data_IF_257037417820
#
_entry.id   IF_257037417820
#
_cell.length_a   1.000
_cell.length_b   1.000
_cell.length_c   1.000
_cell.angle_alpha   90.00
_cell.angle_beta   90.00
_cell.angle_gamma   90.00
#
_symmetry.space_group_name_H-M   'P 1'
#
loop_
_entity.id
_entity.type
_entity.pdbx_description
1 polymer ?
#
# COMPACT_ATOMS: atom_id res chain seq x y z
N UNK A 1 -3.55 19.88 -65.14
CA UNK A 1 -3.67 19.74 -63.27
C UNK A 1 -4.74 19.96 -62.78
N UNK A 2 -5.07 18.31 -62.71
CA UNK A 2 -5.87 17.48 -61.80
C UNK A 2 -5.29 17.77 -60.15
N UNK A 3 -6.34 18.75 -59.54
CA UNK A 3 -6.06 18.68 -58.56
C UNK A 3 -6.70 17.65 -57.36
N UNK A 4 -5.63 16.93 -56.57
CA UNK A 4 -5.89 15.71 -55.97
C UNK A 4 -6.60 16.48 -54.90
N UNK A 5 -8.13 16.23 -54.69
CA UNK A 5 -8.69 16.38 -53.84
C UNK A 5 -8.42 16.11 -52.69
N UNK A 6 -7.30 16.40 -51.57
CA UNK A 6 -7.01 15.75 -50.48
C UNK A 6 -8.35 15.46 -49.80
N UNK A 7 -8.57 14.00 -49.66
CA UNK A 7 -9.40 13.82 -48.55
C UNK A 7 -9.47 14.06 -46.82
N UNK A 8 -9.97 15.32 -46.36
CA UNK A 8 -9.59 15.42 -44.98
C UNK A 8 -9.96 14.54 -44.39
N UNK A 9 -9.20 13.90 -43.20
CA UNK A 9 -9.67 12.55 -42.12
C UNK A 9 -10.99 13.02 -42.08
N UNK A 10 -11.46 12.58 -42.03
CA UNK A 10 -13.22 13.00 -41.92
C UNK A 10 -13.30 12.45 -40.34
N UNK A 11 -14.11 12.39 -39.10
CA UNK A 11 -14.61 12.61 -38.03
C UNK A 11 -14.72 10.73 -37.58
N UNK A 12 -14.96 10.02 -38.51
CA UNK A 12 -15.26 8.97 -38.74
C UNK A 12 -13.75 8.12 -38.42
N UNK A 13 -13.17 8.47 -39.32
CA UNK A 13 -11.45 8.23 -39.45
C UNK A 13 -10.78 8.40 -37.71
N UNK A 14 -10.96 9.06 -37.55
CA UNK A 14 -10.26 10.12 -36.10
C UNK A 14 -11.06 8.59 -34.91
N UNK A 15 -12.69 8.45 -34.65
CA UNK A 15 -13.56 7.64 -33.99
C UNK A 15 -12.98 6.41 -34.13
N UNK A 16 -12.82 5.89 -35.38
CA UNK A 16 -12.44 4.32 -35.87
C UNK A 16 -10.58 4.33 -35.13
N UNK A 17 -9.70 5.25 -35.66
CA UNK A 17 -8.71 5.04 -34.46
C UNK A 17 -8.80 5.09 -33.44
N UNK A 18 -9.70 5.70 -32.72
CA UNK A 18 -10.05 5.95 -31.36
C UNK A 18 -10.56 4.68 -30.67
N UNK A 19 -11.25 3.56 -31.23
CA UNK A 19 -11.57 2.91 -31.05
C UNK A 19 -10.74 1.40 -31.23
N UNK A 20 -9.59 1.58 -32.67
CA UNK A 20 -8.23 1.00 -32.57
C UNK A 20 -7.49 0.79 -31.34
N UNK A 21 -7.33 2.27 -31.17
CA UNK A 21 -6.21 2.40 -29.87
C UNK A 21 -6.86 1.99 -28.53
N UNK A 22 -7.85 1.87 -28.35
CA UNK A 22 -8.48 1.38 -27.35
C UNK A 22 -8.51 0.09 -26.82
N UNK A 23 -8.81 -0.90 -28.18
CA UNK A 23 -8.65 -2.42 -28.42
C UNK A 23 -7.52 -2.62 -27.73
N UNK A 24 -6.16 -2.40 -28.84
CA UNK A 24 -4.90 -2.23 -28.24
C UNK A 24 -4.13 -1.94 -26.86
N UNK A 25 -4.71 -1.12 -25.90
CA UNK A 25 -4.69 -0.49 -25.17
C UNK A 25 -5.70 -1.81 -23.78
N UNK A 26 -6.66 -2.44 -24.57
CA UNK A 26 -7.41 -3.26 -23.86
C UNK A 26 -6.59 -4.53 -23.71
N UNK A 27 -6.12 -4.90 -25.41
CA UNK A 27 -5.05 -6.11 -24.92
C UNK A 27 -3.42 -6.02 -24.32
N UNK A 28 -3.65 -5.09 -24.54
CA UNK A 28 -2.06 -5.01 -23.68
C UNK A 28 -1.99 -5.05 -21.79
N UNK A 29 -3.64 -4.34 -21.84
CA UNK A 29 -3.75 -4.45 -19.99
C UNK A 29 -3.65 -5.92 -19.67
N UNK A 30 -4.58 -6.79 -20.59
CA UNK A 30 -4.19 -8.54 -20.04
C UNK A 30 -3.25 -8.58 -19.62
N UNK A 31 -2.40 -8.39 -20.47
CA UNK A 31 -1.01 -8.73 -20.50
C UNK A 31 -0.39 -8.09 -19.20
N UNK A 32 -0.77 -6.63 -19.08
CA UNK A 32 -0.52 -5.96 -17.28
C UNK A 32 -0.74 -6.71 -16.31
N UNK A 33 -2.03 -7.21 -16.31
CA UNK A 33 -2.79 -8.24 -15.30
C UNK A 33 -2.05 -9.27 -14.45
N UNK A 34 -0.99 -10.34 -15.82
CA UNK A 34 0.27 -10.89 -15.71
C UNK A 34 0.97 -10.40 -14.69
N UNK A 35 1.70 -9.11 -15.05
CA UNK A 35 3.13 -8.61 -14.33
C UNK A 35 2.17 -8.05 -12.76
N UNK A 36 0.93 -7.39 -12.62
CA UNK A 36 0.32 -7.12 -11.53
C UNK A 36 0.45 -8.91 -10.34
N UNK A 37 0.06 -9.51 -11.17
CA UNK A 37 -0.12 -11.09 -10.03
C UNK A 37 1.46 -11.60 -9.97
N UNK A 38 2.43 -11.09 -10.83
CA UNK A 38 3.35 -11.22 -10.45
C UNK A 38 4.16 -10.67 -9.34
N UNK A 39 4.34 -9.45 -9.53
CA UNK A 39 4.47 -8.54 -8.31
C UNK A 39 4.08 -9.04 -7.16
N UNK A 40 2.55 -9.27 -6.86
CA UNK A 40 1.69 -9.23 -5.71
C UNK A 40 2.51 -10.52 -5.46
N UNK A 41 2.33 -11.37 -5.99
CA UNK A 41 2.94 -12.82 -5.33
C UNK A 41 4.34 -12.62 -4.96
N UNK A 42 5.14 -12.42 -5.80
CA UNK A 42 6.56 -11.74 -4.93
C UNK A 42 6.90 -10.85 -4.14
N UNK A 43 5.89 -10.06 -3.88
CA UNK A 43 5.74 -9.06 -2.34
C UNK A 43 5.54 -10.13 -1.49
N UNK A 44 4.19 -10.83 -1.30
CA UNK A 44 3.44 -12.00 -0.60
C UNK A 44 4.83 -12.81 0.15
N UNK A 45 5.50 -13.13 -0.48
CA UNK A 45 7.03 -13.85 -0.54
C UNK A 45 7.50 -13.43 0.29
N UNK A 46 7.99 -11.85 0.15
CA UNK A 46 8.94 -10.92 0.51
C UNK A 46 8.58 -10.76 1.70
N UNK A 47 7.10 -10.73 1.90
CA UNK A 47 6.97 -9.97 3.44
C UNK A 47 6.83 -11.51 4.04
N UNK A 48 6.40 -12.82 3.66
CA UNK A 48 6.90 -13.78 4.90
C UNK A 48 8.22 -14.36 4.88
N UNK A 49 9.03 -13.69 4.26
CA UNK A 49 10.31 -13.81 4.50
C UNK A 49 11.10 -12.65 5.40
N UNK A 50 10.15 -11.61 5.10
CA UNK A 50 10.80 -10.26 6.02
C UNK A 50 10.17 -10.93 7.25
N UNK A 51 8.87 -11.42 7.67
CA UNK A 51 8.23 -12.18 8.81
C UNK A 51 9.28 -13.11 10.18
N UNK A 52 9.58 -13.73 8.61
CA UNK A 52 10.63 -14.90 9.28
C UNK A 52 11.89 -14.54 9.71
N UNK A 53 12.67 -13.58 8.85
CA UNK A 53 13.72 -13.31 9.30
C UNK A 53 13.95 -12.50 10.94
N UNK A 54 12.57 -11.85 10.81
CA UNK A 54 12.32 -10.76 12.10
C UNK A 54 12.81 -12.06 13.15
N UNK A 55 11.89 -12.70 12.98
CA UNK A 55 11.25 -13.92 14.46
C UNK A 55 12.80 -14.12 14.35
N UNK A 56 13.59 -14.57 13.34
CA UNK A 56 14.65 -15.23 13.55
C UNK A 56 15.75 -14.34 14.56
N UNK A 57 15.78 -13.29 13.99
CA UNK A 57 16.99 -11.83 14.29
C UNK A 57 16.39 -11.89 15.52
N UNK A 58 15.02 -11.69 16.07
CA UNK A 58 14.39 -10.95 17.79
C UNK A 58 14.65 -12.36 18.69
N UNK A 59 14.74 -13.57 17.76
CA UNK A 59 15.03 -15.32 18.88
C UNK A 59 16.63 -15.39 18.84
N UNK A 60 17.07 -14.48 18.19
CA UNK A 60 19.35 -14.37 18.18
C UNK A 60 19.28 -15.99 17.88
N UNK A 61 18.41 -16.33 16.78
CA UNK A 61 18.60 -17.32 15.86
C UNK A 61 18.53 -18.69 16.02
N UNK A 62 16.83 -18.60 17.35
CA UNK A 62 16.47 -19.96 18.11
C UNK A 62 15.88 -20.19 17.56
N UNK A 63 14.58 -19.20 16.42
CA UNK A 63 13.58 -19.62 15.90
C UNK A 63 13.33 -19.70 14.42
N UNK A 64 12.46 -20.10 13.85
CA UNK A 64 12.15 -19.49 12.53
C UNK A 64 13.44 -20.07 11.49
N UNK A 65 14.23 -20.43 11.72
CA UNK A 65 15.25 -21.51 10.82
C UNK A 65 14.47 -21.97 9.58
N UNK A 66 13.85 -22.87 9.49
CA UNK A 66 13.46 -23.49 8.58
C UNK A 66 12.68 -22.82 7.74
N UNK A 67 11.60 -21.56 8.43
CA UNK A 67 10.52 -20.99 7.82
C UNK A 67 11.35 -19.80 6.88
N UNK A 68 12.78 -19.59 7.62
CA UNK A 68 13.42 -18.60 6.69
C UNK A 68 13.84 -19.09 5.62
N UNK A 69 14.31 -20.39 5.75
CA UNK A 69 14.83 -21.52 4.52
C UNK A 69 13.65 -21.42 3.38
N UNK A 70 12.67 -22.09 3.59
CA UNK A 70 11.12 -21.85 2.82
C UNK A 70 10.68 -20.74 2.10
N UNK A 71 10.36 -19.74 3.17
CA UNK A 71 10.72 -18.41 2.30
C UNK A 71 11.59 -17.62 1.50
N UNK A 72 12.61 -17.89 1.31
CA UNK A 72 13.80 -18.06 0.96
C UNK A 72 13.74 -18.32 -0.76
N UNK A 73 13.03 -19.89 -0.53
CA UNK A 73 13.02 -20.58 -1.77
C UNK A 73 12.04 -20.15 -3.01
N UNK A 74 10.40 -20.08 -1.57
CA UNK A 74 9.52 -18.99 -2.68
C UNK A 74 9.79 -17.37 -3.22
N UNK A 75 10.25 -16.89 -2.65
CA UNK A 75 10.86 -15.91 -2.97
C UNK A 75 11.69 -15.60 -4.57
N UNK A 76 12.47 -16.85 -4.47
CA UNK A 76 13.52 -17.22 -5.82
C UNK A 76 12.40 -17.93 -6.73
N UNK A 77 11.91 -18.46 -6.51
CA UNK A 77 10.92 -19.14 -7.58
C UNK A 77 10.18 -17.70 -7.84
N UNK A 78 9.15 -16.47 -7.32
CA UNK A 78 8.35 -16.04 -7.65
C UNK A 78 9.28 -15.24 -8.19
N UNK A 79 10.32 -14.59 -8.11
CA UNK A 79 11.37 -13.60 -8.49
C UNK A 79 11.78 -14.28 -10.07
N UNK A 80 12.14 -15.74 -9.99
CA UNK A 80 12.57 -16.09 -11.76
C UNK A 80 11.15 -16.58 -12.40
N UNK A 81 10.08 -16.18 -12.07
CA UNK A 81 8.64 -16.11 -12.74
C UNK A 81 8.03 -14.78 -12.99
N UNK A 82 8.40 -14.13 -12.04
CA UNK A 82 8.55 -11.95 -12.23
C UNK A 82 9.52 -12.07 -13.43
N UNK A 83 11.06 -12.29 -13.72
CA UNK A 83 12.06 -12.18 -14.99
C UNK A 83 11.48 -12.70 -16.03
N UNK A 84 10.44 -14.39 -15.92
CA UNK A 84 10.45 -14.65 -17.10
C UNK A 84 8.66 -13.79 -18.09
N UNK A 85 7.76 -13.19 -17.07
CA UNK A 85 7.17 -12.44 -17.58
C UNK A 85 7.49 -11.12 -18.10
N UNK A 86 8.60 -10.55 -17.13
CA UNK A 86 8.81 -9.20 -17.97
C UNK A 86 10.06 -9.19 -19.25
N UNK A 87 10.43 -10.43 -19.55
CA UNK A 87 11.28 -11.08 -20.58
C UNK A 87 10.33 -11.06 -22.42
N UNK A 88 8.99 -11.74 -21.46
CA UNK A 88 7.94 -11.94 -22.29
C UNK A 88 7.56 -10.53 -23.41
N UNK A 89 6.69 -9.60 -21.91
CA UNK A 89 6.45 -8.40 -22.17
C UNK A 89 7.12 -7.52 -22.91
N UNK A 90 8.41 -7.28 -22.64
CA UNK A 90 8.95 -6.13 -23.66
C UNK A 90 8.87 -6.08 -24.70
N UNK A 91 8.63 -4.64 -25.84
CA UNK A 91 8.73 -3.59 -24.63
C UNK A 91 7.48 -3.13 -23.77
N UNK A 92 7.16 -2.99 -22.93
CA UNK A 92 6.48 -2.02 -22.04
C UNK A 92 6.61 -0.76 -22.07
N UNK A 93 5.42 0.15 -23.06
CA UNK A 93 5.80 1.49 -23.18
C UNK A 93 5.61 2.41 -21.81
N UNK A 94 6.14 3.33 -21.88
CA UNK A 94 6.52 4.24 -21.04
C UNK A 94 7.94 4.28 -20.39
N UNK A 95 8.91 5.34 -20.05
CA UNK A 95 9.69 5.76 -19.88
C UNK A 95 9.68 5.30 -17.68
N UNK A 96 8.73 5.95 -17.27
CA UNK A 96 8.31 6.04 -15.62
C UNK A 96 8.25 4.74 -15.63
N UNK A 97 7.40 3.84 -16.41
CA UNK A 97 6.93 2.47 -15.64
C UNK A 97 8.45 1.47 -15.75
N UNK A 98 9.19 1.89 -17.00
CA UNK A 98 10.44 1.23 -17.34
C UNK A 98 11.56 1.51 -15.76
N UNK A 99 11.35 2.49 -15.51
CA UNK A 99 12.36 3.63 -14.21
C UNK A 99 11.78 2.73 -12.76
N UNK A 100 10.38 2.39 -13.02
CA UNK A 100 10.10 1.93 -11.44
C UNK A 100 10.16 0.22 -11.52
N UNK A 101 10.35 -0.17 -12.75
CA UNK A 101 10.78 -1.76 -12.82
C UNK A 101 12.38 -1.80 -12.87
N UNK A 102 13.52 -1.09 -13.06
CA UNK A 102 14.58 -0.74 -13.00
C UNK A 102 14.84 -0.52 -11.33
N UNK A 103 14.52 0.36 -10.96
CA UNK A 103 14.30 0.64 -9.65
C UNK A 103 13.85 -0.55 -8.34
N UNK A 104 13.36 -1.22 -9.00
CA UNK A 104 12.55 -2.25 -7.71
C UNK A 104 13.69 -3.61 -8.04
N UNK A 105 14.48 -3.86 -9.83
CA UNK A 105 14.97 -4.96 -9.98
C UNK A 105 16.55 -4.93 -9.51
N UNK A 106 16.58 -3.35 -9.12
CA UNK A 106 18.23 -2.88 -8.77
C UNK A 106 18.06 -3.21 -6.94
N UNK A 107 17.14 -3.07 -6.42
CA UNK A 107 16.95 -3.33 -5.18
C UNK A 107 16.70 -5.13 -4.71
N UNK A 108 16.07 -5.79 -5.48
CA UNK A 108 15.89 -7.23 -5.28
C UNK A 108 17.57 -7.88 -5.68
N UNK A 109 18.85 -7.00 -6.42
CA UNK A 109 19.59 -7.26 -6.40
C UNK A 109 20.65 -7.58 -4.89
N UNK A 110 19.96 -7.21 -4.15
CA UNK A 110 20.84 -6.95 -2.78
C UNK A 110 19.88 -7.72 -1.57
N UNK A 111 19.39 -8.85 -1.92
CA UNK A 111 18.69 -9.49 -1.38
C UNK A 111 19.79 -10.75 -0.82
N UNK A 112 20.52 -11.49 -1.68
CA UNK A 112 21.61 -11.99 -1.05
C UNK A 112 22.09 -11.77 0.13
N UNK A 113 22.77 -10.16 0.04
CA UNK A 113 23.71 -10.21 0.87
C UNK A 113 23.01 -9.89 2.06
N UNK A 114 21.32 -9.14 1.82
CA UNK A 114 20.78 -9.07 3.11
C UNK A 114 20.41 -10.69 3.70
N UNK A 115 20.03 -11.75 3.01
CA UNK A 115 19.72 -12.90 3.61
C UNK A 115 21.49 -13.25 4.25
N UNK A 116 22.50 -12.90 3.43
CA UNK A 116 23.78 -12.97 4.38
C UNK A 116 23.77 -12.82 5.81
N UNK A 117 23.48 -11.15 5.90
CA UNK A 117 23.64 -10.50 6.93
C UNK A 117 22.50 -11.17 8.08
N UNK A 118 21.36 -11.27 7.65
CA UNK A 118 20.40 -11.86 8.57
C UNK A 118 20.93 -13.46 9.13
N UNK A 119 21.49 -14.42 8.19
CA UNK A 119 21.73 -15.64 8.45
C UNK A 119 23.01 -15.91 9.78
N UNK A 120 23.93 -14.53 9.25
CA UNK A 120 24.88 -14.59 10.29
C UNK A 120 24.48 -13.37 11.16
N UNK A 121 23.46 -12.87 11.44
CA UNK A 121 23.24 -12.27 12.55
C UNK A 121 24.11 -10.70 12.69
N UNK A 122 24.51 -10.42 11.24
CA UNK A 122 25.44 -9.32 11.47
C UNK A 122 24.43 -7.80 11.05
N UNK A 123 23.39 -7.85 10.53
CA UNK A 123 22.19 -7.17 10.87
C UNK A 123 21.14 -6.76 11.98
N UNK A 124 20.66 -6.09 12.38
CA UNK A 124 19.75 -5.46 13.46
C UNK A 124 18.27 -6.41 12.42
N UNK A 125 17.09 -6.87 13.48
CA UNK A 125 16.30 -6.90 13.42
C UNK A 125 15.72 -5.59 12.45
N UNK A 126 15.84 -4.45 13.14
CA UNK A 126 15.50 -2.98 12.69
C UNK A 126 15.52 -2.62 11.41
N UNK A 127 17.53 -3.20 10.47
CA UNK A 127 17.86 -2.78 9.52
C UNK A 127 17.76 -4.15 8.16
N UNK A 128 17.46 -4.85 8.98
CA UNK A 128 16.83 -6.13 8.01
C UNK A 128 15.19 -5.92 8.04
N UNK A 129 14.68 -5.34 8.93
CA UNK A 129 12.73 -4.97 8.20
C UNK A 129 13.05 -3.84 7.36
N UNK A 130 13.47 -2.46 7.57
CA UNK A 130 13.98 -1.64 6.48
C UNK A 130 14.29 -2.07 4.95
N UNK A 131 15.20 -2.88 5.05
CA UNK A 131 15.66 -2.94 3.82
C UNK A 131 14.72 -4.19 3.22
N UNK A 132 14.14 -5.24 3.26
CA UNK A 132 13.00 -5.90 3.39
C UNK A 132 11.89 -4.53 2.60
N UNK A 133 11.41 -3.30 3.29
CA UNK A 133 10.58 -2.88 3.37
C UNK A 133 10.45 -1.90 2.35
N UNK A 134 12.00 -1.43 1.88
CA UNK A 134 12.50 -0.30 1.12
C UNK A 134 12.14 -1.30 -0.69
N UNK A 135 12.56 -2.53 -0.93
CA UNK A 135 12.32 -3.74 -2.33
C UNK A 135 10.50 -3.56 -2.00
N UNK A 136 9.98 -4.00 -0.89
CA UNK A 136 8.71 -3.90 -1.52
C UNK A 136 7.83 -2.58 -1.92
N UNK A 137 8.42 -1.35 -1.52
CA UNK A 137 8.23 0.13 -1.63
C UNK A 137 8.15 -0.12 -3.23
N UNK A 138 9.83 -0.02 -3.36
CA UNK A 138 9.41 -0.23 -5.00
C UNK A 138 8.80 -1.00 -6.10
N UNK A 139 8.43 -2.50 -5.31
CA UNK A 139 7.90 -3.46 -6.28
C UNK A 139 6.05 -2.93 -5.82
N UNK A 140 5.87 -2.14 -4.95
CA UNK A 140 4.21 -1.62 -4.84
C UNK A 140 4.07 -0.43 -5.73
N UNK A 141 5.41 0.46 -6.18
CA UNK A 141 5.67 1.62 -6.68
C UNK A 141 5.10 1.48 -8.51
N UNK A 142 5.05 0.49 -8.92
CA UNK A 142 5.05 -0.08 -10.13
C UNK A 142 3.51 0.11 -10.16
N UNK A 143 2.41 -0.36 -9.53
CA UNK A 143 1.14 -0.52 -9.72
C UNK A 143 0.63 0.80 -10.38
N UNK A 144 0.67 1.71 -9.69
CA UNK A 144 0.14 2.84 -9.60
C UNK A 144 0.47 3.48 -11.54
N UNK A 145 2.10 3.51 -11.39
CA UNK A 145 2.46 3.82 -12.56
C UNK A 145 2.21 2.78 -13.72
N UNK A 146 1.55 2.00 -14.05
CA UNK A 146 0.56 1.33 -14.65
C UNK A 146 -0.15 2.01 -14.89
N UNK A 147 -1.41 2.33 -13.62
CA UNK A 147 -2.31 2.84 -14.05
C UNK A 147 -2.38 4.17 -14.87
N UNK A 148 -1.29 5.15 -14.53
CA UNK A 148 -1.16 6.24 -15.35
C UNK A 148 -1.81 5.95 -17.08
N UNK A 149 -1.13 4.66 -17.52
CA UNK A 149 -1.23 4.07 -18.99
C UNK A 149 -3.40 3.66 -19.34
N UNK A 150 -3.95 3.59 -17.88
CA UNK A 150 -5.42 3.06 -18.35
C UNK A 150 -6.51 4.13 -18.75
N UNK A 151 -7.25 3.85 -19.30
CA UNK A 151 -8.06 5.08 -19.96
C UNK A 151 -9.40 4.62 -19.91
N UNK A 152 -9.73 3.43 -19.43
CA UNK A 152 -10.88 2.83 -18.62
C UNK A 152 -11.27 3.24 -17.25
N UNK A 153 -11.92 4.25 -17.04
CA UNK A 153 -12.24 4.70 -15.76
C UNK A 153 -12.34 3.89 -14.40
N UNK A 154 -13.45 2.36 -15.35
CA UNK A 154 -13.85 1.51 -14.74
C UNK A 154 -12.45 0.27 -14.13
N UNK A 155 -11.55 0.37 -14.83
CA UNK A 155 -10.36 -0.39 -14.68
C UNK A 155 -9.57 0.17 -13.80
N UNK A 156 -9.03 1.61 -14.16
CA UNK A 156 -8.34 2.70 -13.27
C UNK A 156 -9.10 2.46 -11.92
N UNK A 157 -9.93 2.45 -11.58
CA UNK A 157 -11.08 2.08 -9.81
C UNK A 157 -10.45 0.96 -9.49
N UNK A 158 -10.69 0.24 -10.51
CA UNK A 158 -10.06 -1.29 -9.68
C UNK A 158 -8.56 -1.36 -9.24
N UNK A 159 -7.65 -0.88 -10.57
CA UNK A 159 -6.43 -0.72 -10.19
C UNK A 159 -6.20 -0.19 -8.49
N UNK A 160 -6.45 1.51 -8.70
CA UNK A 160 -6.21 1.91 -7.49
C UNK A 160 -6.53 1.31 -6.12
N UNK A 161 -7.87 0.71 -6.24
CA UNK A 161 -8.80 -0.77 -4.85
C UNK A 161 -7.52 -1.55 -4.84
N UNK A 162 -7.11 -2.01 -5.64
CA UNK A 162 -6.23 -3.15 -5.54
C UNK A 162 -4.56 -2.59 -5.00
N UNK A 163 -4.30 -1.93 -5.39
CA UNK A 163 -3.31 -1.01 -4.98
C UNK A 163 -3.47 -0.13 -3.50
N UNK A 164 -4.47 0.07 -3.43
CA UNK A 164 -4.88 0.37 -2.03
C UNK A 164 -4.81 -0.75 -0.66
N UNK A 165 -5.50 -1.85 -1.42
CA UNK A 165 -5.36 -2.94 -0.49
C UNK A 165 -3.79 -3.72 -0.11
N UNK A 166 -2.99 -3.75 -1.41
CA UNK A 166 -1.74 -3.68 -1.41
C UNK A 166 -0.48 -3.28 -0.39
N UNK A 167 -1.09 -2.23 -0.55
CA UNK A 167 -0.36 -0.81 -0.20
C UNK A 167 -0.86 -0.99 1.83
N UNK A 168 -2.01 -1.51 2.15
CA UNK A 168 -2.75 -1.46 3.10
C UNK A 168 -1.96 -2.79 3.63
N UNK A 169 -2.09 -3.81 2.87
CA UNK A 169 -1.53 -4.70 3.93
C UNK A 169 -0.21 -4.82 3.85
N UNK A 170 0.62 -4.32 3.18
CA UNK A 170 2.09 -3.83 3.29
C UNK A 170 2.46 -3.13 4.72
N UNK A 171 1.61 -2.01 5.20
CA UNK A 171 1.42 -1.24 6.20
C UNK A 171 1.17 -2.24 7.35
N UNK A 172 -0.26 -3.42 7.00
CA UNK A 172 0.18 -4.51 8.39
C UNK A 172 1.38 -5.12 8.11
N UNK A 173 1.78 -5.40 7.55
CA UNK A 173 2.62 -6.61 7.65
C UNK A 173 4.31 -5.87 8.32
N UNK A 174 4.47 -4.03 8.38
CA UNK A 174 5.31 -3.20 8.78
C UNK A 174 4.72 -3.40 10.13
N UNK A 175 3.77 -3.32 10.53
CA UNK A 175 3.10 -3.07 11.95
C UNK A 175 2.84 -4.57 12.42
N UNK A 176 3.22 -5.39 12.33
CA UNK A 176 3.71 -7.15 12.75
C UNK A 176 5.04 -6.82 13.05
N UNK A 177 5.99 -6.37 12.05
CA UNK A 177 7.44 -6.48 12.52
C UNK A 177 7.67 -5.57 13.23
N UNK A 178 7.20 -3.89 13.56
CA UNK A 178 7.36 -3.21 14.61
C UNK A 178 7.13 -4.25 16.33
N UNK A 179 5.71 -4.56 15.90
CA UNK A 179 5.34 -4.97 17.28
C UNK A 179 6.38 -6.27 17.76
N UNK A 180 6.95 -7.42 16.88
CA UNK A 180 7.18 -8.11 17.44
C UNK A 180 8.71 -7.64 17.63
N UNK A 181 9.34 -6.55 17.05
CA UNK A 181 10.47 -6.28 18.02
C UNK A 181 10.33 -5.89 19.21
N UNK A 182 9.46 -4.68 19.58
CA UNK A 182 8.83 -4.34 20.79
C UNK A 182 8.81 -5.19 22.15
N UNK A 183 7.69 -6.14 21.29
CA UNK A 183 7.02 -7.22 22.20
C UNK A 183 8.52 -8.38 22.86
N UNK A 184 9.49 -8.43 21.80
CA UNK A 184 10.63 -9.55 22.20
C UNK A 184 11.74 -8.11 23.14
N UNK A 185 11.70 -6.72 22.97
CA UNK A 185 12.38 -6.46 23.93
C UNK A 185 12.17 -6.22 25.19
N UNK A 186 10.79 -6.72 25.21
CA UNK A 186 10.18 -6.50 26.51
C UNK A 186 9.41 -4.18 26.80
N UNK A 187 10.11 -3.90 25.94
CA UNK A 187 9.34 -2.04 25.34
C UNK A 187 8.96 -1.95 24.29
N UNK A 188 8.38 -0.57 24.45
CA UNK A 188 8.81 0.19 23.23
C UNK A 188 8.99 1.74 23.83
N UNK A 189 9.89 1.91 23.03
CA UNK A 189 10.76 3.21 23.27
C UNK A 189 9.83 4.08 22.28
N UNK A 190 9.59 5.43 22.11
CA UNK A 190 8.73 6.46 22.42
C UNK A 190 8.84 6.99 20.48
N UNK A 191 9.84 6.20 20.27
CA UNK A 191 10.35 6.35 18.69
C UNK A 191 9.25 5.14 17.94
N UNK A 192 9.27 3.79 17.99
CA UNK A 192 9.59 2.48 17.92
C UNK A 192 7.75 2.90 17.89
N UNK A 193 7.36 3.44 19.44
CA UNK A 193 6.01 3.82 19.23
C UNK A 193 4.92 4.56 18.34
N UNK A 194 5.73 5.80 18.19
CA UNK A 194 5.04 6.50 17.39
C UNK A 194 5.44 5.72 15.73
N UNK A 195 6.38 4.68 15.37
CA UNK A 195 6.44 4.08 14.21
C UNK A 195 5.45 3.43 13.80
N UNK A 196 4.71 2.77 15.17
CA UNK A 196 3.63 1.63 14.97
C UNK A 196 2.55 2.37 15.09
N UNK A 197 2.48 3.49 15.73
CA UNK A 197 1.20 4.19 15.32
C UNK A 197 1.22 4.84 13.96
N UNK A 198 2.07 4.74 13.23
CA UNK A 198 2.14 5.70 12.48
C UNK A 198 1.36 4.71 10.21
N UNK A 199 2.35 3.44 11.47
CA UNK A 199 2.09 2.09 10.75
C UNK A 199 0.30 2.04 10.81
N UNK A 200 -0.76 1.67 12.08
CA UNK A 200 -1.62 1.76 12.17
C UNK A 200 -2.53 2.46 11.32
N UNK A 201 -2.37 4.32 11.60
CA UNK A 201 -2.70 4.89 11.01
C UNK A 201 -2.82 5.15 9.13
N UNK A 202 -1.83 5.11 8.97
CA UNK A 202 -1.78 5.14 7.47
C UNK A 202 -2.71 3.68 7.01
N UNK A 203 -2.44 2.37 7.35
CA UNK A 203 -3.69 1.12 7.07
C UNK A 203 -4.59 1.67 6.74
N UNK A 204 -5.29 3.14 7.47
CA UNK A 204 -7.24 3.89 7.58
C UNK A 204 -6.95 4.19 6.34
N UNK A 205 -6.58 5.48 5.45
CA UNK A 205 -6.63 5.91 4.61
C UNK A 205 -6.40 5.02 3.28
N UNK A 206 -5.54 3.67 3.39
CA UNK A 206 -5.69 2.67 2.80
C UNK A 206 -7.14 2.01 2.36
N UNK A 207 -7.53 2.02 3.84
CA UNK A 207 -8.43 0.55 3.35
C UNK A 207 -9.73 1.30 3.24
N UNK A 208 -9.89 2.90 3.88
CA UNK A 208 -10.83 3.56 2.98
C UNK A 208 -11.04 3.99 1.61
N UNK A 209 -9.90 4.12 0.76
CA UNK A 209 -9.71 4.44 0.04
C UNK A 209 -10.70 3.03 -1.38
N UNK A 210 -9.76 1.43 -1.10
CA UNK A 210 -9.68 0.64 -1.18
C UNK A 210 -11.36 0.45 -0.96
N UNK A 211 -11.73 0.23 -0.16
CA UNK A 211 -13.49 0.28 0.26
C UNK A 211 -14.18 1.32 -0.62
N UNK A 212 -14.03 2.39 -1.14
CA UNK A 212 -14.47 3.35 -1.82
C UNK A 212 -14.60 3.13 -3.21
N UNK A 213 -13.79 2.22 -3.92
CA UNK A 213 -13.80 1.29 -5.42
C UNK A 213 -13.94 -0.10 -5.38
N UNK A 214 -14.55 -0.58 -4.71
CA UNK A 214 -14.64 -2.18 -4.29
C UNK A 214 -16.10 -2.11 -4.37
N UNK A 215 -16.54 -3.47 -5.00
CA UNK A 215 -17.89 -3.75 -4.74
C UNK A 215 -18.34 -4.40 -3.52
N UNK A 216 -19.53 -4.22 -3.40
CA UNK A 216 -20.38 -4.35 -2.20
C UNK A 216 -20.15 -5.96 -1.46
N UNK A 217 -19.88 -7.01 -2.43
CA UNK A 217 -19.36 -8.36 -2.15
C UNK A 217 -17.99 -8.12 -1.37
N UNK A 218 -17.10 -7.48 -2.01
CA UNK A 218 -15.74 -7.58 -1.37
C UNK A 218 -15.50 -6.55 0.01
N UNK A 219 -16.30 -5.60 0.08
CA UNK A 219 -16.57 -4.58 0.76
C UNK A 219 -17.06 -5.73 2.53
N UNK A 220 -18.11 -6.61 2.32
CA UNK A 220 -18.82 -7.57 3.08
C UNK A 220 -17.30 -8.08 3.52
N UNK A 221 -16.66 -8.92 2.75
CA UNK A 221 -15.60 -9.78 2.66
C UNK A 221 -14.98 -9.47 3.69
N UNK A 222 -13.74 -7.94 3.13
CA UNK A 222 -13.19 -7.51 4.03
C UNK A 222 -13.55 -7.05 5.34
N UNK A 223 -14.49 -6.51 5.87
CA UNK A 223 -15.45 -5.90 6.86
C UNK A 223 -15.42 -7.25 8.03
N UNK A 224 -15.79 -8.37 6.90
CA UNK A 224 -15.85 -9.83 7.98
C UNK A 224 -14.49 -10.17 8.37
N UNK A 225 -13.47 -10.00 7.37
CA UNK A 225 -12.62 -11.26 7.63
C UNK A 225 -11.12 -10.36 7.72
N UNK A 226 -11.25 -9.04 7.57
CA UNK A 226 -9.61 -8.92 7.69
C UNK A 226 -9.64 -7.71 8.33
N UNK A 227 -10.65 -7.10 9.12
CA UNK A 227 -10.13 -6.48 10.73
C UNK A 227 -9.39 -7.06 11.63
N UNK A 228 -8.60 -5.94 12.19
CA UNK A 228 -7.96 -6.54 13.21
C UNK A 228 -8.79 -7.17 14.35
N UNK A 229 -8.71 -8.01 15.16
CA UNK A 229 -9.64 -8.91 16.31
C UNK A 229 -9.20 -8.14 17.30
N UNK A 230 -10.20 -8.81 18.31
CA UNK A 230 -9.96 -8.20 19.72
C UNK A 230 -8.77 -7.86 19.95
N UNK A 231 -8.24 -9.18 19.98
CA UNK A 231 -6.85 -9.97 20.61
C UNK A 231 -6.06 -8.54 19.96
N UNK A 232 -5.77 -8.54 19.09
CA UNK A 232 -4.79 -7.63 18.33
C UNK A 232 -5.07 -5.91 18.43
N UNK A 233 -6.08 -5.74 18.89
CA UNK A 233 -6.44 -4.55 19.36
C UNK A 233 -5.85 -4.25 20.67
N UNK A 234 -6.14 -5.02 21.28
CA UNK A 234 -5.35 -5.50 22.96
C UNK A 234 -4.12 -5.54 22.92
N UNK A 235 -3.67 -5.74 22.10
CA UNK A 235 -2.00 -5.75 21.81
C UNK A 235 -1.53 -4.23 21.32
N UNK A 236 -2.36 -4.17 20.81
CA UNK A 236 -1.73 -2.34 20.03
C UNK A 236 -2.24 -2.09 21.52
N UNK A 237 -2.78 -1.38 21.76
CA UNK A 237 -3.03 -0.87 22.87
C UNK A 237 -1.95 -1.06 24.31
N UNK A 238 -1.93 -1.95 24.27
CA UNK A 238 -0.75 -2.39 25.20
C UNK A 238 0.98 -1.85 25.09
N UNK A 239 0.87 -1.84 23.17
CA UNK A 239 2.36 -1.49 22.69
C UNK A 239 2.29 0.17 22.88
N UNK A 240 1.03 0.73 23.14
CA UNK A 240 0.93 2.10 23.13
C UNK A 240 0.69 3.08 24.63
N UNK A 241 -0.01 1.70 25.35
CA UNK A 241 -0.02 2.67 26.22
C UNK A 241 0.70 2.24 28.27
N UNK A 242 1.55 0.84 27.55
CA UNK A 242 1.90 0.30 29.13
C UNK A 242 3.58 -0.22 28.75
N UNK A 243 4.26 -0.72 29.82
CA UNK A 243 4.86 -1.56 29.44
C UNK A 243 4.50 -2.86 29.33
N UNK A 244 5.16 -3.72 28.06
CA UNK A 244 4.85 -5.11 27.67
C UNK A 244 4.94 -6.03 28.79
N UNK A 245 4.15 -7.24 29.26
CA UNK A 245 4.84 -8.25 30.45
C UNK A 245 6.46 -8.91 29.98
N UNK A 246 6.83 -9.08 30.84
CA UNK A 246 8.41 -9.40 30.87
C UNK A 246 8.47 -11.55 30.62
N UNK A 247 7.23 -11.91 29.71
CA UNK A 247 7.17 -13.29 29.36
C UNK A 247 8.41 -13.93 28.67
N UNK A 248 9.14 -13.59 28.23
CA UNK A 248 10.23 -14.46 27.35
C UNK A 248 9.87 -14.26 26.14
N UNK A 249 9.19 -13.51 25.40
CA UNK A 249 8.15 -13.68 23.97
C UNK A 249 7.29 -14.41 23.82
N UNK A 250 6.57 -14.78 24.63
CA UNK A 250 5.26 -15.21 24.77
C UNK A 250 4.34 -14.63 23.83
N UNK A 251 4.18 -13.13 24.49
CA UNK A 251 3.72 -12.04 23.63
C UNK A 251 4.34 -11.83 22.43
N UNK A 252 5.25 -11.56 21.87
CA UNK A 252 5.53 -11.56 20.53
C UNK A 252 5.49 -12.51 19.77
N UNK A 253 5.19 -13.80 19.84
CA UNK A 253 5.16 -15.11 19.32
C UNK A 253 3.29 -14.69 19.06
N UNK A 254 2.69 -14.33 20.21
CA UNK A 254 0.87 -14.29 20.11
C UNK A 254 0.98 -13.46 18.86
N UNK A 255 1.25 -11.90 18.83
CA UNK A 255 1.51 -10.87 18.42
C UNK A 255 1.63 -11.61 16.58
N UNK A 256 2.52 -12.13 16.74
CA UNK A 256 3.38 -12.42 15.50
C UNK A 256 2.20 -13.12 14.66
N UNK A 257 1.50 -14.26 15.59
CA UNK A 257 0.55 -15.36 14.75
C UNK A 257 -0.46 -14.55 14.43
N UNK A 258 -1.22 -13.65 15.41
CA UNK A 258 -2.46 -12.83 15.04
C UNK A 258 -2.19 -11.90 13.87
N UNK A 259 -1.22 -11.15 14.31
CA UNK A 259 -0.96 -10.55 12.44
C UNK A 259 -0.50 -10.98 11.34
N UNK A 260 0.04 -12.62 11.27
CA UNK A 260 0.04 -13.47 10.05
C UNK A 260 -1.42 -14.10 9.71
N UNK A 261 -2.04 -14.40 10.28
CA UNK A 261 -3.67 -14.94 10.35
C UNK A 261 -4.18 -13.78 9.53
N UNK A 262 -4.37 -12.44 9.95
CA UNK A 262 -4.67 -10.86 9.44
C UNK A 262 -4.45 -10.57 8.07
N UNK A 263 -2.45 -10.93 8.02
CA UNK A 263 -2.33 -10.67 6.45
C UNK A 263 -2.68 -12.12 5.46
N UNK A 264 -2.89 -12.83 6.11
CA UNK A 264 -3.35 -14.21 5.08
C UNK A 264 -4.83 -14.03 5.14
N UNK A 265 -5.65 -13.45 5.43
CA UNK A 265 -7.27 -12.58 5.00
C UNK A 265 -6.57 -12.06 3.72
N UNK A 266 -6.37 -10.50 4.43
CA UNK A 266 -5.35 -9.78 2.77
C UNK A 266 -5.05 -10.34 1.89
N UNK A 267 -4.26 -11.19 2.12
CA UNK A 267 -3.67 -11.83 0.43
C UNK A 267 -4.88 -12.66 0.06
N UNK A 268 -6.02 -13.09 0.65
CA UNK A 268 -6.96 -14.13 0.04
C UNK A 268 -7.94 -12.67 -0.82
N UNK A 269 -7.77 -12.00 -0.04
CA UNK A 269 -8.96 -10.81 -0.60
C UNK A 269 -8.02 -10.25 -1.82
N UNK A 270 -6.64 -10.07 -1.76
CA UNK A 270 -6.02 -9.30 -3.07
C UNK A 270 -6.02 -10.81 -3.90
N UNK A 271 -5.70 -12.02 -3.81
CA UNK A 271 -6.02 -13.06 -5.20
C UNK A 271 -7.44 -12.58 -5.58
N UNK A 272 -8.84 -12.71 -5.06
CA UNK A 272 -9.68 -12.30 -5.46
C UNK A 272 -10.01 -10.67 -6.35
N UNK A 273 -9.47 -9.85 -5.74
CA UNK A 273 -9.78 -8.60 -6.74
C UNK A 273 -8.63 -8.91 -7.42
N UNK A 274 -7.56 -9.66 -7.74
CA UNK A 274 -6.84 -9.72 -8.77
C UNK A 274 -7.58 -10.42 -9.76
N UNK A 275 -8.17 -11.11 -9.60
CA UNK A 275 -9.31 -12.51 -10.37
C UNK A 275 -9.94 -11.63 -10.84
N UNK A 276 -11.14 -10.56 -9.77
CA UNK A 276 -12.19 -10.03 -10.58
C UNK A 276 -11.76 -8.60 -11.37
N UNK A 277 -10.28 -8.43 -11.31
CA UNK A 277 -9.90 -6.77 -12.21
C UNK A 277 -9.81 -8.10 -13.42
N UNK A 278 -9.13 -9.01 -13.38
CA UNK A 278 -8.93 -9.67 -15.04
C UNK A 278 -10.16 -10.05 -15.56
N UNK A 279 -11.43 -10.63 -15.02
CA UNK A 279 -12.39 -10.96 -15.53
C UNK A 279 -12.91 -9.38 -16.37
N UNK A 280 -12.71 -8.72 -15.54
CA UNK A 280 -13.05 -7.30 -15.76
C UNK A 280 -12.51 -6.83 -17.21
N UNK A 281 -11.38 -6.66 -17.32
CA UNK A 281 -10.71 -6.52 -18.77
C UNK A 281 -11.21 -7.32 -19.47
N UNK A 282 -11.39 -8.85 -19.56
CA UNK A 282 -11.62 -9.86 -20.60
C UNK A 282 -12.38 -9.73 -20.92
N UNK A 283 -14.15 -8.98 -20.23
CA UNK A 283 -15.46 -9.18 -20.16
C UNK A 283 -15.01 -7.78 -21.59
N UNK A 284 -14.79 -6.32 -21.08
CA UNK A 284 -14.35 -5.49 -21.81
C UNK A 284 -14.22 -5.80 -23.39
N UNK A 285 -12.57 -6.72 -23.27
CA UNK A 285 -12.29 -6.88 -24.31
C UNK A 285 -13.27 -7.62 -25.43
N UNK A 286 -14.10 -8.81 -24.89
CA UNK A 286 -15.39 -9.23 -25.60
C UNK A 286 -16.19 -8.32 -26.07
N UNK A 287 -17.38 -7.35 -25.09
CA UNK A 287 -17.88 -6.51 -25.67
C UNK A 287 -17.11 -5.90 -26.54
N UNK A 288 -16.35 -5.11 -26.44
CA UNK A 288 -15.70 -4.09 -27.80
C UNK A 288 -15.34 -5.22 -28.88
N UNK A 289 -15.78 -6.57 -28.86
CA UNK A 289 -15.18 -7.22 -29.95
C UNK A 289 -16.31 -7.62 -31.04
N UNK A 290 -17.52 -7.79 -29.88
CA UNK A 290 -19.11 -8.44 -30.60
C UNK A 290 -20.05 -7.57 -30.58
N UNK A 291 -19.66 -5.94 -30.58
CA UNK A 291 -20.49 -5.14 -31.39
C UNK A 291 -19.66 -3.79 -32.07
N UNK A 292 -19.29 -4.22 -33.56
CA UNK A 292 -19.30 -3.59 -34.31
C UNK A 292 -20.33 -2.34 -34.58
N UNK A 293 -20.94 -1.28 -33.69
CA UNK A 293 -21.66 -0.69 -33.61
C UNK A 293 -21.80 0.48 -35.01
N UNK A 294 -22.80 0.03 -35.11
CA UNK A 294 -23.42 1.01 -36.52
C UNK A 294 -22.74 2.16 -36.81
N UNK A 295 -22.47 2.97 -37.82
CA UNK A 295 -22.15 3.74 -38.25
C UNK A 295 -23.68 5.01 -37.46
N UNK A 296 -24.76 4.77 -37.48
CA UNK A 296 -25.71 5.50 -37.35
C UNK A 296 -26.79 5.65 -36.07
N UNK A 297 -25.62 4.88 -35.09
CA UNK A 297 -25.83 5.13 -33.38
C UNK A 297 -25.10 6.48 -33.04
N UNK A 298 -26.42 7.37 -33.24
CA UNK A 298 -26.80 9.15 -32.50
C UNK A 298 -25.80 9.10 -31.12
N UNK A 299 -25.55 8.02 -30.71
CA UNK A 299 -24.75 8.02 -28.93
C UNK A 299 -23.69 8.92 -29.19
N UNK A 300 -23.69 10.19 -28.29
CA UNK A 300 -22.55 10.86 -27.71
C UNK A 300 -21.35 10.26 -27.62
N UNK A 301 -20.16 9.97 -28.30
CA UNK A 301 -19.19 8.90 -27.76
C UNK A 301 -18.47 9.60 -26.36
N UNK A 302 -18.60 11.42 -25.91
CA UNK A 302 -18.20 11.53 -24.71
C UNK A 302 -19.32 11.27 -23.87
N UNK A 303 -20.43 10.76 -23.82
CA UNK A 303 -21.42 10.17 -22.91
C UNK A 303 -20.34 9.07 -22.43
N UNK A 304 -19.95 7.95 -22.92
CA UNK A 304 -20.04 6.79 -22.63
C UNK A 304 -17.78 7.09 -21.10
N UNK A 305 -17.33 7.83 -22.20
CA UNK A 305 -15.71 8.36 -21.77
C UNK A 305 -16.50 9.77 -21.35
N UNK A 306 -17.09 10.07 -20.36
CA UNK A 306 -17.47 11.16 -19.84
C UNK A 306 -15.58 11.84 -19.67
N UNK A 307 -15.96 13.09 -19.81
CA UNK A 307 -14.82 13.90 -19.63
C UNK A 307 -14.14 13.19 -18.24
N UNK A 308 -12.79 13.69 -18.17
CA UNK A 308 -11.67 13.25 -17.49
C UNK A 308 -11.63 13.57 -15.78
N UNK A 309 -13.18 14.42 -14.92
CA UNK A 309 -12.46 14.07 -13.78
C UNK A 309 -13.09 12.72 -12.98
N UNK A 310 -13.14 11.94 -13.25
CA UNK A 310 -13.00 10.33 -12.61
C UNK A 310 -11.76 10.08 -12.62
N UNK A 311 -11.10 9.72 -13.71
CA UNK A 311 -9.69 9.43 -14.05
C UNK A 311 -8.73 10.54 -12.96
N UNK A 312 -9.10 11.61 -12.72
CA UNK A 312 -8.40 12.52 -12.50
C UNK A 312 -8.20 12.38 -11.03
N UNK A 313 -9.77 12.22 -10.09
CA UNK A 313 -9.85 12.02 -8.79
C UNK A 313 -9.24 10.47 -8.38
N UNK A 314 -9.35 9.73 -8.99
CA UNK A 314 -8.75 8.37 -9.32
C UNK A 314 -7.51 8.18 -9.19
N UNK A 315 -6.55 8.67 -10.05
CA UNK A 315 -5.41 8.89 -9.92
C UNK A 315 -4.82 9.45 -8.89
N UNK A 316 -5.68 10.75 -8.66
CA UNK A 316 -5.00 11.40 -7.26
C UNK A 316 -4.83 10.60 -6.36
N UNK A 317 -6.32 10.15 -5.96
CA UNK A 317 -5.74 9.16 -4.51
C UNK A 317 -4.83 7.79 -4.21
N UNK A 318 -4.67 7.65 -5.97
CA UNK A 318 -3.48 6.34 -6.06
C UNK A 318 -2.05 7.62 -5.28
N UNK A 319 -2.00 8.64 -6.22
CA UNK A 319 -0.58 9.37 -5.55
C UNK A 319 -0.58 10.04 -4.19
N UNK A 320 -1.59 10.36 -3.80
CA UNK A 320 -1.93 10.09 -1.89
C UNK A 320 -1.30 9.39 -1.18
N UNK A 321 -1.84 7.63 -1.32
CA UNK A 321 -1.00 6.61 -1.09
C UNK A 321 0.23 6.48 -1.37
N UNK A 322 0.66 7.01 -2.51
CA UNK A 322 1.84 6.51 -3.16
C UNK A 322 2.89 7.79 -1.80
N UNK A 323 2.09 8.83 -1.68
CA UNK A 323 3.04 10.25 -0.71
C UNK A 323 2.70 9.86 0.54
N UNK A 324 2.03 9.07 1.37
CA UNK A 324 1.63 8.52 2.61
C UNK A 324 2.95 7.80 2.55
N UNK A 325 2.93 6.67 1.79
CA UNK A 325 4.05 6.03 1.74
C UNK A 325 5.29 6.26 1.27
N UNK A 326 5.77 7.29 0.63
CA UNK A 326 7.47 8.06 0.89
C UNK A 326 7.51 8.70 2.22
N UNK A 327 6.50 9.36 2.52
CA UNK A 327 6.63 9.91 4.18
C UNK A 327 6.90 9.68 5.35
N UNK A 328 6.65 7.69 5.28
CA UNK A 328 6.37 7.32 6.46
C UNK A 328 7.71 6.04 6.20
N UNK A 329 7.99 6.45 4.74
CA UNK A 329 9.96 6.22 4.63
C UNK A 329 10.70 7.63 4.71
N UNK A 330 10.59 8.32 4.77
CA UNK A 330 11.64 9.24 4.85
C UNK A 330 11.72 9.81 6.58
N UNK A 331 12.68 9.74 7.05
CA UNK A 331 13.82 9.86 8.31
C UNK A 331 13.14 11.28 8.59
N UNK A 332 13.21 12.47 7.06
CA UNK A 332 13.46 13.86 7.41
C UNK A 332 12.16 13.74 7.54
N UNK A 333 10.73 13.83 6.67
CA UNK A 333 9.01 13.72 6.86
C UNK A 333 9.07 13.33 8.57
N UNK A 334 9.39 12.11 8.64
CA UNK A 334 9.20 11.48 9.86
C UNK A 334 9.20 12.56 11.48
N UNK A 335 11.10 13.02 10.91
CA UNK A 335 11.00 13.88 12.11
C UNK A 335 10.39 14.99 12.26
N UNK A 336 9.81 15.94 10.77
CA UNK A 336 9.37 16.88 10.88
C UNK A 336 7.82 17.08 11.25
N UNK A 337 6.99 15.74 11.18
CA UNK A 337 6.02 15.22 11.71
C UNK A 337 6.28 15.12 13.11
N UNK A 338 7.42 14.44 13.29
CA UNK A 338 7.85 14.67 15.11
C UNK A 338 7.40 15.83 15.65
N UNK A 339 8.02 16.93 15.07
CA UNK A 339 8.56 18.05 15.61
C UNK A 339 6.93 18.98 15.51
N UNK A 340 5.96 18.33 14.97
CA UNK A 340 4.45 18.83 14.97
C UNK A 340 3.58 18.68 15.56
N UNK A 341 3.97 17.13 16.23
CA UNK A 341 3.23 16.80 17.30
C UNK A 341 3.75 17.04 18.73
N UNK A 342 4.66 17.50 18.71
CA UNK A 342 5.51 17.87 19.96
C UNK A 342 5.33 19.34 20.45
N UNK A 343 5.21 19.94 19.30
CA UNK A 343 4.30 21.20 19.05
C UNK A 343 2.91 21.22 19.73
N UNK A 344 2.26 20.64 18.92
CA UNK A 344 0.70 20.42 19.68
C UNK A 344 0.63 19.41 20.81
N UNK A 345 1.83 18.24 22.09
CA UNK A 345 1.47 18.12 22.79
C UNK A 345 2.02 19.41 23.87
N UNK A 346 2.91 20.47 23.74
CA UNK A 346 3.42 21.64 24.31
C UNK A 346 1.67 22.25 24.36
N UNK A 347 1.48 22.64 23.45
CA UNK A 347 0.25 23.70 23.63
C UNK A 347 -1.05 22.37 24.21
N UNK A 348 -1.01 21.61 24.39
CA UNK A 348 -1.81 20.55 25.23
C UNK A 348 -1.58 21.06 26.70
N UNK A 349 0.15 20.92 26.80
CA UNK A 349 0.47 20.62 28.71
C UNK A 349 0.45 22.15 28.96
N UNK A 350 0.86 23.45 28.27
CA UNK A 350 0.21 24.52 28.66
C UNK A 350 -1.07 25.01 28.75
N UNK A 351 -2.10 24.85 28.01
CA UNK A 351 -3.27 25.37 28.08
C UNK A 351 -4.60 24.59 28.90
N UNK A 352 -4.24 23.02 28.74
CA UNK A 352 -4.90 21.88 29.91
C UNK A 352 -3.93 21.45 30.93
N UNK A 353 -2.80 22.12 31.03
CA UNK A 353 -1.90 21.46 32.41
C UNK A 353 -1.88 19.52 32.66
N UNK A 354 -2.07 19.39 31.21
CA UNK A 354 -1.75 17.96 31.17
C UNK A 354 -0.29 17.64 31.32
N UNK A 355 0.21 16.09 31.31
CA UNK A 355 1.34 15.67 31.50
C UNK A 355 1.49 15.53 29.89
N UNK A 356 2.81 15.20 29.86
CA UNK A 356 3.49 14.67 28.68
C UNK A 356 2.76 13.21 27.81
N UNK A 357 2.88 12.21 28.75
CA UNK A 357 1.73 11.25 28.13
C UNK A 357 0.47 11.03 28.07
N UNK A 358 -0.40 12.11 28.94
CA UNK A 358 -1.72 12.15 29.08
C UNK A 358 -1.57 12.83 27.32
N UNK A 359 -0.90 14.06 26.99
CA UNK A 359 -1.39 14.97 25.82
C UNK A 359 -0.75 14.26 24.87
N UNK A 360 0.15 13.23 24.98
CA UNK A 360 0.24 12.15 23.49
C UNK A 360 -0.86 11.24 23.61
N UNK A 361 -2.06 10.59 24.65
CA UNK A 361 -2.43 10.05 24.97
C UNK A 361 -3.68 10.51 24.26
N UNK A 362 -4.41 11.71 24.47
CA UNK A 362 -5.24 12.92 23.96
C UNK A 362 -4.94 12.56 22.35
N UNK A 363 -4.17 12.94 22.17
CA UNK A 363 -3.63 13.27 20.51
C UNK A 363 -4.14 11.88 19.67
N UNK A 364 -4.16 10.92 20.47
CA UNK A 364 -3.74 9.28 20.42
C UNK A 364 -5.55 8.83 19.70
N UNK A 365 -6.05 9.52 20.69
CA UNK A 365 -7.38 9.23 20.81
C UNK A 365 -7.69 9.95 19.66
N UNK A 366 -7.96 11.41 19.97
CA UNK A 366 -8.58 12.08 18.73
C UNK A 366 -7.95 11.41 17.51
N UNK A 367 -7.14 11.01 17.01
CA UNK A 367 -6.65 10.27 15.28
C UNK A 367 -7.46 9.31 15.83
N UNK A 368 -7.93 8.29 16.64
CA UNK A 368 -8.76 7.09 16.20
C UNK A 368 -10.05 7.53 16.47
N UNK A 369 -10.53 8.18 17.09
CA UNK A 369 -12.07 9.03 16.99
C UNK A 369 -12.14 9.52 15.61
N UNK A 370 -11.57 10.21 14.84
CA UNK A 370 -11.18 10.98 13.70
C UNK A 370 -10.94 9.92 12.46
N UNK A 371 -10.52 8.57 12.41
CA UNK A 371 -10.27 7.69 11.90
C UNK A 371 -8.60 8.66 11.09
N UNK A 372 -7.97 9.76 11.46
CA UNK A 372 -7.13 10.45 11.31
C UNK A 372 -5.86 10.36 11.74
N UNK A 373 -4.72 10.59 10.72
CA UNK A 373 -3.18 10.64 11.15
C UNK A 373 -2.89 11.28 12.92
N UNK A 374 -1.89 11.05 13.84
CA UNK A 374 -1.88 11.55 14.44
C UNK A 374 -1.68 13.17 14.16
N UNK A 375 -0.36 12.77 13.21
CA UNK A 375 -0.30 14.22 12.83
C UNK A 375 -0.82 15.36 11.93
N UNK A 376 -1.71 15.39 11.86
CA UNK A 376 -3.16 16.01 11.06
C UNK A 376 -3.64 16.51 12.14
N UNK A 377 -4.16 15.36 12.69
CA UNK A 377 -4.65 16.02 14.21
C UNK A 377 -3.98 16.98 15.20
N UNK A 378 -2.57 16.56 15.14
CA UNK A 378 -1.85 18.20 15.63
C UNK A 378 -1.82 19.17 14.81
N UNK A 379 -2.07 19.50 13.26
CA UNK A 379 -1.63 20.15 12.61
C UNK A 379 -3.46 20.73 12.73
N UNK A 380 -4.26 20.29 12.97
CA UNK A 380 -5.69 20.49 13.29
C UNK A 380 -5.32 21.89 13.93
N UNK A 381 -5.23 21.14 15.34
CA UNK A 381 -4.83 21.76 16.61
C UNK A 381 -4.20 23.02 16.66
N UNK A 382 -2.60 22.91 15.74
CA UNK A 382 -2.26 23.88 15.90
C UNK A 382 -2.98 25.24 14.90
N UNK A 383 -3.40 24.84 13.81
CA UNK A 383 -4.20 25.50 13.24
C UNK A 383 -5.01 26.21 14.01
N UNK A 384 -6.00 25.66 14.92
CA UNK A 384 -6.73 26.26 16.10
C UNK A 384 -6.03 27.12 17.04
N UNK A 385 -5.06 27.19 17.38
CA UNK A 385 -3.96 27.60 18.27
C UNK A 385 -4.48 28.90 18.86
N UNK A 386 -4.89 29.78 17.93
CA UNK A 386 -5.56 31.09 18.81
C UNK A 386 -6.70 31.32 19.13
N UNK A 387 -7.65 30.40 18.80
CA UNK A 387 -9.10 30.34 19.08
C UNK A 387 -8.70 29.64 21.02
N UNK A 388 -7.60 29.32 21.27
CA UNK A 388 -7.08 28.93 22.59
C UNK A 388 -6.53 30.25 23.75
N UNK A 389 -6.32 31.23 22.53
CA UNK A 389 -5.77 32.02 22.98
C UNK A 389 -6.78 32.78 24.10
N UNK A 390 -8.04 32.66 23.88
CA UNK A 390 -9.36 33.34 24.44
C UNK A 390 -10.09 32.90 25.25
N UNK A 391 -10.12 32.20 25.58
CA UNK A 391 -10.82 31.23 27.07
C UNK A 391 -9.90 31.67 28.19
N UNK A 392 -9.82 32.82 28.87
CA UNK A 392 -10.15 33.16 30.39
C UNK A 392 -10.88 32.17 30.95
N UNK A 393 -10.38 32.04 31.90
CA UNK A 393 -11.26 31.25 33.04
C UNK A 393 -11.26 32.02 34.22
N UNK A 394 -13.23 32.36 33.53
CA UNK A 394 -13.73 33.23 34.40
C UNK A 394 -14.26 32.30 35.76
#
# INVERSE_FOLDING_TARGET
MTLKAGISPGATEWLQRARLMRREQLSRLAQLGALVRGISQLMHMLQCERGASNVWLCSQGKLYAPECKASRALVDENLAALYDVLGKQSPIPGSAVCERIGSALLTLETLPALRDGVSRQTLTAPQAMEHYSRMLRHLIGIVPQLNDSIDDPQIAGRFVALYSLMQGKELAGQERALGAIGFTQGFFDDVTRQRLVDRIDGQQACFEIFLSHSEADMQATFSLNCQPDRETEQLRRVACTRQPAADNGHTALTWFALQTARLEHLRALEETIIADLMVAVDERIQRDEAYPRPADEQDDPLAHYPDKPLLTLVRQQAREIEQLSRQLASLRDTLEERKTIDKAKSVLMTHQNMSEEQAWTTLRKMAMDKNQRMVDIARALLTVKSVWQVIPKE
#
